data_IF_380500440820
#
_entry.id   IF_380500440820
#
_cell.length_a   1.000
_cell.length_b   1.000
_cell.length_c   1.000
_cell.angle_alpha   90.00
_cell.angle_beta   90.00
_cell.angle_gamma   90.00
#
_symmetry.space_group_name_H-M   'P 1'
#
loop_
_entity.id
_entity.type
_entity.pdbx_description
1 polymer ?
#
# COMPACT_ATOMS: atom_id res chain seq x y z
N UNK A 1 -49.61 49.38 -92.27
CA UNK A 1 -49.58 49.02 -90.32
C UNK A 1 -49.63 47.92 -90.69
N UNK A 2 -47.84 47.62 -90.94
CA UNK A 2 -47.42 46.14 -90.71
C UNK A 2 -45.76 45.59 -90.39
N UNK A 3 -45.45 46.95 -90.37
CA UNK A 3 -43.81 46.76 -90.38
C UNK A 3 -43.29 46.94 -89.27
N UNK A 4 -44.02 47.91 -88.25
CA UNK A 4 -43.11 48.18 -86.79
C UNK A 4 -43.91 46.50 -86.12
N UNK A 5 -44.58 45.90 -85.95
CA UNK A 5 -44.95 45.15 -85.13
C UNK A 5 -43.78 43.87 -85.29
N UNK A 6 -42.85 43.53 -85.93
CA UNK A 6 -42.04 43.07 -86.10
C UNK A 6 -40.32 43.55 -85.36
N UNK A 7 -40.46 44.72 -85.28
CA UNK A 7 -39.28 45.33 -84.50
C UNK A 7 -39.11 45.52 -82.75
N UNK A 8 -40.28 44.86 -82.35
CA UNK A 8 -40.18 44.56 -80.92
C UNK A 8 -39.90 43.63 -80.39
N UNK A 9 -40.37 42.59 -80.50
CA UNK A 9 -39.68 41.01 -80.53
C UNK A 9 -38.56 40.56 -80.66
N UNK A 10 -37.75 41.31 -81.34
CA UNK A 10 -36.02 41.39 -82.06
C UNK A 10 -35.25 42.52 -80.74
N UNK A 11 -35.37 43.80 -80.59
CA UNK A 11 -34.90 43.97 -79.24
C UNK A 11 -34.85 43.29 -77.99
N UNK A 12 -35.86 42.72 -77.85
CA UNK A 12 -35.91 42.36 -75.91
C UNK A 12 -35.12 40.50 -76.45
N UNK A 13 -34.62 40.24 -77.74
CA UNK A 13 -33.92 39.06 -77.69
C UNK A 13 -32.22 39.26 -77.30
N UNK A 14 -32.28 40.78 -77.91
CA UNK A 14 -30.64 40.90 -77.90
C UNK A 14 -30.67 41.23 -76.38
N UNK A 15 -31.42 42.06 -75.56
CA UNK A 15 -31.12 42.00 -74.06
C UNK A 15 -31.01 40.57 -73.14
N UNK A 16 -31.92 40.03 -73.69
CA UNK A 16 -31.52 38.20 -72.82
C UNK A 16 -30.38 37.79 -73.08
N UNK A 17 -29.49 37.92 -74.58
CA UNK A 17 -28.23 37.65 -74.55
C UNK A 17 -27.44 38.09 -73.82
N UNK A 18 -27.41 39.19 -73.35
CA UNK A 18 -26.74 39.88 -72.80
C UNK A 18 -26.33 39.80 -70.97
N UNK A 19 -27.57 38.81 -70.70
CA UNK A 19 -27.28 38.24 -69.33
C UNK A 19 -27.63 36.35 -69.31
N UNK A 20 -26.65 35.76 -70.49
CA UNK A 20 -25.92 34.94 -70.09
C UNK A 20 -24.70 35.28 -69.80
N UNK A 21 -24.74 35.23 -68.50
CA UNK A 21 -23.30 35.55 -67.24
C UNK A 21 -22.77 33.73 -67.71
N UNK A 22 -21.68 33.50 -67.53
CA UNK A 22 -20.86 32.33 -67.93
C UNK A 22 -20.81 32.25 -66.07
N UNK A 23 -21.19 32.14 -65.67
CA UNK A 23 -21.67 31.49 -64.05
C UNK A 23 -21.80 30.68 -63.63
N UNK A 24 -21.12 29.44 -64.16
CA UNK A 24 -21.25 27.98 -63.50
C UNK A 24 -20.08 27.40 -63.56
N UNK A 25 -18.87 27.70 -64.46
CA UNK A 25 -17.47 26.63 -64.90
C UNK A 25 -16.53 28.00 -64.13
N UNK A 26 -16.75 29.27 -64.60
CA UNK A 26 -15.56 29.73 -63.23
C UNK A 26 -15.74 30.30 -62.24
N UNK A 27 -17.07 30.12 -61.74
CA UNK A 27 -16.97 30.15 -60.26
C UNK A 27 -16.58 28.78 -59.74
N UNK A 28 -16.60 27.65 -59.85
CA UNK A 28 -15.93 26.20 -59.78
C UNK A 28 -14.15 26.29 -59.45
N UNK A 29 -13.84 26.71 -60.85
CA UNK A 29 -12.65 27.04 -61.05
C UNK A 29 -11.89 27.86 -60.76
N UNK A 30 -12.63 29.11 -60.09
CA UNK A 30 -12.19 29.76 -58.61
C UNK A 30 -12.34 29.56 -57.61
N UNK A 31 -13.53 28.31 -57.04
CA UNK A 31 -13.10 27.62 -56.13
C UNK A 31 -12.06 27.23 -55.37
N UNK A 32 -11.65 26.31 -56.43
CA UNK A 32 -10.23 25.34 -56.73
C UNK A 32 -9.04 26.04 -56.14
N UNK A 33 -8.75 27.42 -56.90
CA UNK A 33 -7.91 28.28 -56.99
C UNK A 33 -8.00 28.90 -55.63
N UNK A 34 -9.10 29.56 -55.56
CA UNK A 34 -9.02 30.14 -53.79
C UNK A 34 -8.88 29.05 -52.30
N UNK A 35 -9.56 28.06 -52.62
CA UNK A 35 -8.54 26.28 -52.11
C UNK A 35 -7.62 26.47 -52.17
N UNK A 36 -6.69 26.64 -53.32
CA UNK A 36 -5.35 26.09 -53.05
C UNK A 36 -4.63 26.99 -52.75
N UNK A 37 -5.09 28.44 -52.53
CA UNK A 37 -4.54 29.97 -52.63
C UNK A 37 -4.67 30.13 -51.20
N UNK A 38 -6.06 29.47 -50.32
CA UNK A 38 -6.21 29.35 -48.85
C UNK A 38 -4.58 28.38 -48.30
N UNK A 39 -4.91 27.55 -48.90
CA UNK A 39 -3.98 26.48 -48.15
C UNK A 39 -2.31 26.73 -48.63
N UNK A 40 -2.11 27.65 -49.33
CA UNK A 40 -0.64 27.76 -49.68
C UNK A 40 -0.30 28.77 -48.64
N UNK A 41 -1.13 30.07 -48.22
CA UNK A 41 -1.63 30.92 -47.16
C UNK A 41 -1.38 29.81 -45.94
N UNK A 42 -2.14 29.18 -45.81
CA UNK A 42 -1.99 28.21 -44.25
C UNK A 42 -0.49 27.73 -44.35
N UNK A 43 0.10 27.45 -45.10
CA UNK A 43 1.46 26.80 -45.45
C UNK A 43 2.76 28.06 -44.92
N UNK A 44 2.36 28.67 -45.88
CA UNK A 44 3.05 30.14 -45.85
C UNK A 44 3.79 29.95 -44.31
N UNK A 45 5.21 30.88 -44.28
CA UNK A 45 5.67 31.37 -42.86
C UNK A 45 4.47 32.15 -41.82
N UNK A 46 4.01 32.89 -42.33
CA UNK A 46 3.37 34.18 -42.36
C UNK A 46 1.48 33.46 -42.05
N UNK A 47 1.23 32.46 -42.53
CA UNK A 47 0.22 31.75 -42.06
C UNK A 47 0.45 30.57 -40.35
N UNK A 48 1.85 30.23 -40.78
CA UNK A 48 1.95 29.81 -39.59
C UNK A 48 2.30 30.50 -38.05
N UNK A 49 3.21 31.65 -38.57
CA UNK A 49 2.86 32.69 -37.02
C UNK A 49 1.80 33.43 -37.11
N UNK A 50 1.19 33.69 -37.75
CA UNK A 50 -0.26 34.32 -37.62
C UNK A 50 -1.28 33.03 -36.63
N UNK A 51 -1.08 31.74 -36.90
CA UNK A 51 -1.79 30.68 -36.33
C UNK A 51 -1.14 30.38 -35.23
N UNK A 52 0.08 30.48 -34.88
CA UNK A 52 1.08 30.39 -33.78
C UNK A 52 0.71 31.18 -32.70
N UNK A 53 0.83 32.69 -33.56
CA UNK A 53 -0.29 33.71 -32.66
C UNK A 53 -1.29 33.91 -31.81
N UNK A 54 -2.20 33.27 -32.23
CA UNK A 54 -3.84 32.76 -32.36
C UNK A 54 -4.00 31.64 -31.36
N UNK A 55 -2.88 30.59 -31.28
CA UNK A 55 -2.33 29.52 -30.74
C UNK A 55 -2.05 30.00 -29.24
N UNK A 56 -1.37 31.17 -29.46
CA UNK A 56 -0.62 31.38 -27.90
C UNK A 56 -1.66 32.41 -27.27
N UNK A 57 -2.79 32.51 -27.58
CA UNK A 57 -3.43 33.66 -27.11
C UNK A 57 -4.29 32.43 -25.71
N UNK A 58 -4.07 32.98 -24.87
CA UNK A 58 -4.60 32.18 -23.83
C UNK A 58 -5.72 31.65 -23.43
N UNK A 59 -7.03 32.47 -24.26
CA UNK A 59 -8.79 32.23 -24.77
C UNK A 59 -8.68 31.16 -25.40
N UNK A 60 -7.98 30.93 -26.97
CA UNK A 60 -7.28 29.53 -27.31
C UNK A 60 -6.73 28.57 -26.76
N UNK A 61 -5.84 28.74 -26.10
CA UNK A 61 -5.35 27.67 -25.00
C UNK A 61 -6.40 27.01 -23.90
N UNK A 62 -6.76 28.28 -23.22
CA UNK A 62 -8.00 27.61 -22.53
C UNK A 62 -9.32 26.52 -23.05
N UNK A 63 -9.52 26.91 -24.21
CA UNK A 63 -10.49 26.43 -25.23
C UNK A 63 -9.97 25.07 -26.00
N UNK A 64 -8.59 24.65 -25.90
CA UNK A 64 -8.05 23.29 -26.56
C UNK A 64 -6.93 22.84 -25.41
N UNK A 65 -7.26 23.31 -24.26
CA UNK A 65 -6.63 22.48 -23.01
C UNK A 65 -7.81 21.41 -22.43
N UNK A 66 -7.35 20.24 -22.46
CA UNK A 66 -8.10 19.14 -21.43
C UNK A 66 -8.87 18.93 -22.18
N UNK A 67 -10.27 19.37 -23.24
CA UNK A 67 -11.11 18.76 -23.73
C UNK A 67 -11.34 17.65 -24.61
N UNK A 68 -9.86 16.90 -24.90
CA UNK A 68 -9.99 16.07 -26.30
C UNK A 68 -9.47 14.70 -25.53
N UNK A 69 -10.36 13.90 -25.95
CA UNK A 69 -10.31 12.19 -25.53
C UNK A 69 -8.61 11.78 -25.73
N UNK A 70 -8.11 12.45 -26.88
CA UNK A 70 -6.79 11.87 -27.46
C UNK A 70 -5.58 12.40 -25.77
N UNK A 71 -6.01 13.80 -25.42
CA UNK A 71 -5.05 14.04 -24.58
C UNK A 71 -5.51 13.41 -23.22
N UNK A 72 -6.58 13.00 -23.11
CA UNK A 72 -7.05 12.01 -22.11
C UNK A 72 -6.32 10.89 -21.81
N UNK A 73 -6.47 9.78 -23.19
CA UNK A 73 -5.78 8.97 -23.32
C UNK A 73 -4.23 8.51 -23.17
N UNK A 74 -3.64 9.98 -24.26
CA UNK A 74 -2.30 10.08 -23.68
C UNK A 74 -1.70 10.04 -22.36
N UNK A 75 -2.45 10.94 -21.34
CA UNK A 75 -2.14 11.13 -20.01
C UNK A 75 -2.17 9.76 -19.13
N UNK A 76 -3.42 9.21 -20.17
CA UNK A 76 -3.53 7.48 -18.93
C UNK A 76 -2.37 6.55 -19.68
N UNK A 77 -2.42 6.49 -20.67
CA UNK A 77 -1.40 5.49 -21.27
C UNK A 77 -0.02 5.92 -20.81
N UNK A 78 0.09 7.34 -20.84
CA UNK A 78 1.74 8.13 -19.81
C UNK A 78 1.64 7.43 -18.13
N UNK A 79 0.64 7.57 -17.84
CA UNK A 79 1.18 7.08 -16.20
C UNK A 79 0.79 5.61 -16.30
N UNK A 80 0.28 4.59 -16.96
CA UNK A 80 0.14 3.21 -16.68
C UNK A 80 1.48 2.95 -17.22
N UNK A 81 1.74 3.53 -18.40
CA UNK A 81 3.10 3.09 -18.94
C UNK A 81 4.23 3.15 -17.88
N UNK A 82 5.27 1.90 -18.62
CA UNK A 82 6.66 1.68 -17.61
C UNK A 82 7.33 3.20 -17.41
N UNK A 83 7.02 4.41 -18.14
CA UNK A 83 7.02 5.56 -18.22
C UNK A 83 6.80 5.84 -17.09
N UNK A 84 5.66 5.55 -16.83
CA UNK A 84 5.11 6.62 -15.69
C UNK A 84 5.54 5.55 -14.04
N UNK A 85 5.36 4.18 -14.50
CA UNK A 85 5.99 3.65 -13.29
C UNK A 85 7.01 4.03 -12.63
N UNK A 86 8.34 4.34 -13.82
CA UNK A 86 9.44 4.99 -13.50
C UNK A 86 9.45 6.25 -12.98
N UNK A 87 8.63 7.09 -13.06
CA UNK A 87 8.13 8.58 -12.60
C UNK A 87 7.34 8.24 -11.25
N UNK A 88 6.82 7.60 -11.11
CA UNK A 88 5.95 7.43 -9.83
C UNK A 88 7.44 6.70 -9.11
N UNK A 89 7.97 6.00 -9.63
CA UNK A 89 9.22 5.36 -8.60
C UNK A 89 9.87 6.49 -7.71
N UNK A 90 10.91 7.28 -8.99
CA UNK A 90 11.19 8.69 -8.45
C UNK A 90 10.67 9.62 -7.71
N UNK A 91 9.28 9.93 -7.99
CA UNK A 91 9.01 10.39 -6.70
C UNK A 91 8.49 10.01 -5.47
N UNK A 92 8.17 8.67 -5.44
CA UNK A 92 8.44 8.01 -3.88
C UNK A 92 9.84 7.82 -3.09
N UNK A 93 10.84 7.97 -3.91
CA UNK A 93 12.09 8.30 -3.68
C UNK A 93 12.81 9.56 -2.88
N UNK A 94 11.74 10.93 -2.93
CA UNK A 94 11.64 12.10 -2.69
C UNK A 94 11.06 11.42 -1.50
N UNK A 95 12.11 11.85 -0.38
CA UNK A 95 11.34 12.06 1.02
C UNK A 95 10.79 13.96 1.20
N UNK A 96 10.49 14.23 0.49
CA UNK A 96 9.44 15.72 0.28
C UNK A 96 8.30 15.59 -0.27
N UNK A 97 8.27 14.77 -1.42
CA UNK A 97 7.35 14.28 -2.27
C UNK A 97 5.97 13.05 -1.17
N UNK A 98 6.97 12.19 -0.50
CA UNK A 98 7.00 11.00 0.43
C UNK A 98 6.53 11.71 1.36
N UNK A 99 6.49 12.66 2.31
CA UNK A 99 6.02 13.35 3.23
C UNK A 99 4.66 14.09 3.09
N UNK A 100 4.97 14.56 2.00
CA UNK A 100 3.53 15.66 1.16
C UNK A 100 2.56 14.47 1.01
N UNK A 101 2.76 13.42 0.63
CA UNK A 101 1.65 12.14 0.05
C UNK A 101 1.58 11.48 0.73
N UNK A 102 2.41 11.40 2.31
CA UNK A 102 1.67 10.45 3.50
C UNK A 102 0.76 11.05 4.48
N UNK A 103 1.10 12.44 4.19
CA UNK A 103 0.41 13.37 5.22
C UNK A 103 -1.14 13.56 4.65
N UNK A 104 -1.34 13.58 3.53
CA UNK A 104 -2.45 13.58 2.96
C UNK A 104 -3.17 12.44 3.17
N UNK A 105 -2.60 11.05 3.27
CA UNK A 105 -3.24 9.93 3.06
C UNK A 105 -3.57 9.50 5.03
N UNK A 106 -2.93 10.15 6.04
CA UNK A 106 -2.63 9.71 7.04
C UNK A 106 -3.75 9.47 7.99
N UNK A 107 -4.81 10.26 7.80
CA UNK A 107 -6.29 9.98 7.84
C UNK A 107 -6.77 8.39 7.78
N UNK A 108 -7.06 8.46 6.00
CA UNK A 108 -7.67 7.59 5.69
C UNK A 108 -6.41 6.26 5.91
N UNK A 109 -5.51 5.93 5.70
CA UNK A 109 -4.41 4.86 6.65
C UNK A 109 -5.13 4.63 7.82
N UNK A 110 -5.25 6.24 8.78
CA UNK A 110 -5.55 5.06 9.77
C UNK A 110 -6.79 4.74 10.11
N UNK A 111 -7.78 5.37 9.37
CA UNK A 111 -8.95 4.15 9.78
C UNK A 111 -9.32 3.26 9.13
N UNK A 112 -8.42 2.97 7.66
CA UNK A 112 -7.74 1.75 7.04
C UNK A 112 -7.58 0.89 7.77
N UNK A 113 -6.62 1.21 8.94
CA UNK A 113 -5.91 0.16 9.55
C UNK A 113 -6.87 -0.38 11.02
N UNK A 114 -7.68 1.11 11.63
CA UNK A 114 -8.70 0.36 12.40
C UNK A 114 -10.02 -0.05 11.72
N UNK A 115 -10.42 -0.18 10.44
CA UNK A 115 -10.95 -1.07 9.88
C UNK A 115 -10.26 -2.33 9.91
N UNK A 116 -8.87 -3.26 9.08
CA UNK A 116 -8.81 -3.90 9.49
C UNK A 116 -8.34 -4.52 10.40
N UNK A 117 -8.04 -4.05 11.64
CA UNK A 117 -8.00 -4.56 13.51
C UNK A 117 -9.07 -5.19 13.82
N UNK A 118 -10.26 -4.60 12.76
CA UNK A 118 -11.59 -4.79 13.42
C UNK A 118 -11.62 -6.44 12.55
N UNK A 119 -11.02 -6.43 10.76
CA UNK A 119 -11.27 -7.65 10.10
C UNK A 119 -10.85 -9.04 10.18
N UNK A 120 -11.04 -10.28 10.42
CA UNK A 120 -10.86 -11.58 11.17
C UNK A 120 -9.56 -11.97 10.73
N UNK A 121 -9.34 -11.81 9.20
CA UNK A 121 -7.90 -12.26 8.58
C UNK A 121 -6.73 -11.81 9.15
N UNK A 122 -6.92 -10.19 8.85
CA UNK A 122 -5.69 -9.14 9.71
C UNK A 122 -5.72 -9.67 11.15
N UNK A 123 -6.66 -9.95 11.99
CA UNK A 123 -6.37 -10.40 13.31
C UNK A 123 -5.66 -11.22 13.13
N UNK A 124 -5.83 -12.28 12.69
CA UNK A 124 -4.86 -14.13 12.42
C UNK A 124 -3.39 -13.26 12.49
N UNK A 125 -3.19 -12.47 11.28
CA UNK A 125 -2.28 -12.18 10.94
C UNK A 125 -1.51 -11.40 12.29
N UNK A 126 -2.15 -10.77 12.95
CA UNK A 126 -1.68 -10.13 14.06
C UNK A 126 -1.19 -10.88 15.21
N UNK A 127 -2.13 -11.73 15.51
CA UNK A 127 -2.02 -13.00 15.96
C UNK A 127 -0.56 -13.71 15.92
N UNK A 128 -0.43 -13.89 14.72
CA UNK A 128 1.02 -14.48 14.43
C UNK A 128 2.49 -14.23 14.65
N UNK A 129 2.22 -13.00 14.04
CA UNK A 129 3.14 -11.75 14.99
C UNK A 129 3.44 -11.99 16.28
N UNK A 130 2.27 -11.74 17.27
CA UNK A 130 2.22 -11.49 18.51
C UNK A 130 2.75 -13.46 18.99
N UNK A 131 2.86 -14.47 18.02
CA UNK A 131 3.53 -15.68 18.58
C UNK A 131 4.95 -15.65 18.18
N UNK A 132 5.63 -14.42 17.84
CA UNK A 132 7.01 -14.43 17.77
C UNK A 132 7.95 -14.73 18.88
N UNK A 133 8.90 -15.24 19.22
CA UNK A 133 9.32 -15.67 20.37
C UNK A 133 10.06 -14.31 21.33
N UNK A 134 10.07 -13.51 20.57
CA UNK A 134 10.79 -12.02 21.58
C UNK A 134 9.35 -11.45 21.88
N UNK A 135 8.09 -12.05 21.18
CA UNK A 135 7.27 -11.32 22.25
C UNK A 135 6.73 -12.13 23.43
N UNK A 136 7.09 -13.20 23.09
CA UNK A 136 6.62 -14.43 24.02
C UNK A 136 7.64 -14.12 25.07
N UNK A 137 8.48 -13.88 24.98
CA UNK A 137 10.31 -13.53 25.90
C UNK A 137 9.18 -12.34 26.93
N UNK A 138 8.96 -10.93 26.20
CA UNK A 138 8.59 -10.24 27.02
C UNK A 138 7.23 -10.36 27.43
N UNK A 139 6.46 -11.38 27.66
CA UNK A 139 5.34 -11.55 28.20
C UNK A 139 5.61 -12.50 29.30
N UNK A 140 6.54 -13.55 29.05
CA UNK A 140 7.32 -13.82 30.44
C UNK A 140 7.81 -13.05 31.44
N UNK A 141 8.19 -12.20 30.77
CA UNK A 141 8.92 -11.00 31.53
C UNK A 141 7.78 -10.35 32.31
N UNK A 142 6.77 -10.05 31.81
CA UNK A 142 5.43 -9.58 32.75
C UNK A 142 4.99 -9.96 33.75
N UNK A 143 4.73 -11.77 32.89
CA UNK A 143 4.41 -12.61 34.20
C UNK A 143 5.22 -12.62 35.44
N UNK A 144 7.02 -12.75 34.69
CA UNK A 144 7.68 -12.51 36.17
C UNK A 144 7.37 -11.57 37.24
N UNK A 145 6.67 -10.39 36.57
CA UNK A 145 6.78 -8.74 36.93
C UNK A 145 6.13 -9.25 38.14
N UNK A 146 6.18 -8.35 39.25
CA UNK A 146 6.07 -7.90 40.92
C UNK A 146 4.47 -7.97 40.75
N UNK A 147 3.79 -7.37 39.85
CA UNK A 147 1.88 -7.37 39.57
C UNK A 147 1.36 -8.97 39.47
N UNK A 148 2.44 -9.38 38.42
CA UNK A 148 1.71 -10.42 38.16
C UNK A 148 1.99 -11.74 39.56
N UNK A 149 3.07 -11.29 39.76
CA UNK A 149 3.30 -12.16 41.05
C UNK A 149 2.48 -12.02 42.62
N UNK A 150 1.76 -10.70 42.77
CA UNK A 150 0.70 -10.45 43.96
C UNK A 150 -0.35 -11.13 42.94
N UNK A 151 -0.84 -11.32 42.26
CA UNK A 151 -1.98 -11.44 41.60
C UNK A 151 -2.00 -13.07 42.00
N UNK A 152 -1.20 -13.77 41.65
CA UNK A 152 -0.64 -14.97 41.83
C UNK A 152 -0.69 -15.93 42.88
N UNK A 153 0.29 -15.28 43.79
CA UNK A 153 0.10 -14.91 45.18
C UNK A 153 -1.50 -15.28 45.50
N UNK A 154 -2.12 -14.07 45.62
CA UNK A 154 -3.71 -13.94 45.75
C UNK A 154 -4.41 -15.22 45.08
N UNK A 155 -4.02 -15.56 44.08
CA UNK A 155 -4.57 -16.72 43.04
C UNK A 155 -4.33 -17.99 44.31
N UNK A 156 -3.19 -18.24 43.93
CA UNK A 156 -2.83 -19.80 44.85
C UNK A 156 -3.28 -19.47 46.28
N UNK A 157 -3.19 -18.77 47.02
CA UNK A 157 -3.81 -18.23 48.28
C UNK A 157 -5.26 -18.90 48.37
N UNK A 158 -6.60 -18.57 47.38
CA UNK A 158 -7.52 -19.04 47.44
C UNK A 158 -7.61 -20.08 46.66
N UNK A 159 -6.94 -20.62 46.21
CA UNK A 159 -6.86 -22.01 45.59
C UNK A 159 -6.59 -23.14 46.63
N UNK A 160 -5.64 -22.55 47.51
CA UNK A 160 -5.60 -23.41 48.55
C UNK A 160 -6.67 -23.44 49.77
N UNK A 161 -7.40 -22.35 49.07
CA UNK A 161 -8.50 -22.23 50.66
C UNK A 161 -9.65 -23.00 50.16
N UNK A 162 -9.48 -22.95 49.00
CA UNK A 162 -10.69 -23.90 48.24
C UNK A 162 -11.03 -25.17 48.79
N UNK A 163 -12.35 -25.40 49.49
CA UNK A 163 -12.49 -26.80 49.90
C UNK A 163 -12.26 -27.86 49.21
N UNK A 164 -12.48 -28.25 47.77
CA UNK A 164 -12.02 -29.32 47.25
C UNK A 164 -10.27 -29.24 47.38
N UNK A 165 -9.72 -28.25 47.01
CA UNK A 165 -8.22 -28.36 47.13
C UNK A 165 -7.35 -28.52 48.90
N UNK A 166 -8.25 -28.31 49.43
CA UNK A 166 -8.38 -28.83 51.46
C UNK A 166 -8.76 -29.98 51.63
N UNK A 167 -9.69 -30.65 51.16
CA UNK A 167 -10.19 -32.03 51.11
C UNK A 167 -9.33 -32.85 50.41
N UNK A 168 -8.64 -32.57 49.20
CA UNK A 168 -7.94 -33.50 48.80
C UNK A 168 -6.28 -33.37 49.47
N UNK A 169 -5.73 -32.28 50.42
CA UNK A 169 -4.62 -31.92 51.28
C UNK A 169 -4.82 -32.79 51.89
N UNK A 170 -5.43 -32.77 52.79
CA UNK A 170 -6.39 -33.93 54.22
C UNK A 170 -6.18 -34.78 53.25
N UNK A 171 -6.64 -35.43 52.33
CA UNK A 171 -6.59 -36.76 52.22
C UNK A 171 -5.31 -37.49 51.72
N UNK A 172 -4.73 -36.43 51.11
CA UNK A 172 -2.96 -36.81 50.59
C UNK A 172 -2.13 -37.00 51.61
N UNK A 173 -2.18 -35.95 52.50
CA UNK A 173 -1.80 -36.23 54.15
C UNK A 173 -2.00 -37.70 54.81
N UNK A 174 -3.71 -38.04 55.06
CA UNK A 174 -4.15 -38.85 55.33
C UNK A 174 -3.14 -40.29 54.80
N UNK A 175 -3.21 -40.02 53.64
CA UNK A 175 -2.45 -41.01 52.62
C UNK A 175 -1.10 -41.49 52.90
N UNK A 176 -0.86 -40.19 52.77
CA UNK A 176 1.25 -40.29 53.92
C UNK A 176 1.33 -41.03 54.97
N UNK A 177 0.38 -40.53 55.80
CA UNK A 177 0.37 -41.10 57.27
C UNK A 177 0.14 -42.45 57.49
N UNK A 178 -0.73 -42.83 56.42
CA UNK A 178 -1.08 -44.49 56.22
C UNK A 178 0.20 -45.23 55.97
N UNK A 179 0.74 -44.65 54.84
CA UNK A 179 2.01 -45.30 53.95
C UNK A 179 3.43 -45.11 55.29
N UNK A 180 3.43 -44.21 56.21
CA UNK A 180 4.61 -44.04 57.16
C UNK A 180 3.88 -45.36 58.17
N UNK A 181 2.89 -45.22 58.36
CA UNK A 181 2.77 -46.57 59.57
C UNK A 181 2.45 -48.20 58.93
N UNK A 182 2.07 -48.19 57.81
CA UNK A 182 2.18 -49.47 56.84
C UNK A 182 3.38 -49.20 56.36
N UNK A 183 4.82 -48.82 56.95
CA UNK A 183 5.86 -48.58 56.05
C UNK A 183 7.18 -49.23 57.34
N UNK A 184 6.79 -49.20 58.66
CA UNK A 184 8.15 -49.01 59.52
C UNK A 184 7.67 -50.49 60.63
N UNK A 185 7.46 -51.43 60.28
CA UNK A 185 7.04 -52.59 61.19
C UNK A 185 7.24 -54.29 60.65
N UNK A 186 8.92 -54.39 60.68
CA UNK A 186 9.37 -56.25 60.74
C UNK A 186 10.38 -56.29 59.82
N UNK A 187 11.75 -56.30 59.31
CA UNK A 187 13.27 -56.77 60.15
C UNK A 187 14.18 -56.77 59.23
N UNK A 188 15.20 -56.32 60.31
CA UNK A 188 16.05 -57.31 61.09
C UNK A 188 16.97 -56.82 61.73
N UNK A 189 17.67 -56.82 62.81
CA UNK A 189 18.90 -57.00 63.81
C UNK A 189 19.66 -57.76 63.12
N UNK A 190 20.82 -57.62 63.05
CA UNK A 190 22.33 -58.78 62.89
C UNK A 190 23.28 -58.55 62.22
N UNK A 191 24.34 -58.50 62.22
CA UNK A 191 25.70 -58.53 61.48
C UNK A 191 26.79 -57.37 61.31
N UNK A 192 27.57 -57.97 62.29
CA UNK A 192 29.01 -57.01 62.70
C UNK A 192 29.59 -57.98 60.91
N UNK A 193 29.98 -56.50 59.95
CA UNK A 193 31.19 -56.91 58.95
C UNK A 193 31.95 -55.74 59.00
N UNK A 194 33.20 -56.33 59.36
CA UNK A 194 34.29 -55.28 59.81
C UNK A 194 35.45 -55.86 58.64
N UNK A 195 35.47 -55.15 57.45
CA UNK A 195 36.43 -54.92 56.48
C UNK A 195 36.24 -53.09 55.60
N UNK A 196 37.63 -53.05 56.18
CA UNK A 196 39.22 -53.29 56.10
C UNK A 196 39.21 -52.53 54.92
N UNK A 197 39.97 -51.50 54.62
CA UNK A 197 40.82 -50.57 53.43
C UNK A 197 40.63 -49.77 52.88
N UNK A 198 41.40 -48.45 53.22
CA UNK A 198 42.22 -48.14 53.03
C UNK A 198 42.24 -47.92 51.14
N UNK A 199 42.35 -46.36 50.23
CA UNK A 199 43.23 -45.00 50.90
C UNK A 199 43.07 -44.00 49.90
N UNK A 200 43.83 -43.00 50.34
CA UNK A 200 44.29 -42.02 49.14
C UNK A 200 43.45 -41.58 48.09
N UNK A 201 43.48 -40.15 48.18
CA UNK A 201 44.70 -39.35 48.05
C UNK A 201 44.46 -38.85 46.66
N UNK A 202 43.86 -37.92 45.94
CA UNK A 202 44.75 -36.70 45.59
C UNK A 202 43.26 -35.65 45.05
N UNK A 203 43.66 -34.36 45.57
CA UNK A 203 44.89 -33.35 45.53
C UNK A 203 45.09 -32.55 44.12
N UNK A 204 44.50 -32.00 43.43
CA UNK A 204 45.09 -31.28 42.21
C UNK A 204 43.87 -30.13 42.18
N UNK A 205 43.66 -28.59 42.10
CA UNK A 205 45.04 -27.60 42.35
C UNK A 205 45.39 -27.15 41.19
N UNK A 206 44.73 -25.62 41.29
CA UNK A 206 44.84 -24.30 39.89
C UNK A 206 44.74 -25.04 38.70
N UNK A 207 44.32 -23.92 37.28
CA UNK A 207 44.88 -22.25 37.69
C UNK A 207 44.45 -21.66 36.93
N UNK A 208 44.08 -20.65 36.41
CA UNK A 208 44.11 -19.63 34.98
C UNK A 208 43.83 -19.79 33.66
N UNK A 209 43.15 -19.57 33.24
CA UNK A 209 43.57 -18.44 31.57
C UNK A 209 41.78 -17.77 31.54
N UNK A 210 41.73 -16.31 31.72
CA UNK A 210 42.36 -15.37 31.17
C UNK A 210 42.93 -15.04 29.74
N UNK A 211 41.27 -14.08 29.01
CA UNK A 211 41.46 -12.59 27.76
C UNK A 211 40.25 -12.58 28.01
N UNK A 212 39.48 -11.69 28.12
CA UNK A 212 40.09 -10.36 27.59
C UNK A 212 40.52 -9.93 25.71
N UNK A 213 39.29 -9.06 25.36
CA UNK A 213 39.53 -8.33 24.29
C UNK A 213 38.09 -8.01 23.53
N UNK A 214 37.35 -6.31 23.97
CA UNK A 214 37.74 -5.48 22.74
C UNK A 214 37.33 -5.52 21.77
N UNK A 215 35.85 -5.10 21.20
CA UNK A 215 35.57 -3.95 20.51
C UNK A 215 34.09 -3.57 21.01
#
# INVERSE_FOLDING_TARGET
MSKIRFLCPVIILVFLAACNGSSGASQQADYDTTKKMIVDILKTDEGKEALTEVLSDEKMQQSMTLESEVVAQSVSDTLVSDKGKEFWSKLFADPSFVQGFSKTLEEQEKDLLKGLMKDPEYQKLLIEIYKNPEMMEQMVTVMQGQKFREHLEKTIQETLNSPVVQAKMSETMLKAAEKMKTGEGSSSSGGEDQQGGSGEQSGSGGQEQGSGSSQ
#
